data_IF_346656928246
#
_entry.id   IF_346656928246
#
_cell.length_a   1.000
_cell.length_b   1.000
_cell.length_c   1.000
_cell.angle_alpha   90.00
_cell.angle_beta   90.00
_cell.angle_gamma   90.00
#
_symmetry.space_group_name_H-M   'P 1'
#
loop_
_entity.id
_entity.type
_entity.pdbx_description
1 polymer ?
#
# COMPACT_ATOMS: atom_id res chain seq x y z
N UNK A 1 -9.46 6.26 33.86
CA UNK A 1 -9.15 8.22 33.05
C UNK A 1 -8.13 8.29 34.91
N UNK A 2 -7.39 8.73 34.32
CA UNK A 2 -6.10 8.99 34.83
C UNK A 2 -6.51 10.63 35.69
N UNK A 3 -6.41 10.51 36.77
CA UNK A 3 -7.13 11.73 37.73
C UNK A 3 -5.56 12.64 37.29
N UNK A 4 -4.22 12.81 37.33
CA UNK A 4 -2.76 13.21 36.72
C UNK A 4 -3.24 13.95 35.13
N UNK A 5 -4.40 13.93 34.44
CA UNK A 5 -4.46 14.92 33.67
C UNK A 5 -5.48 16.15 33.90
N UNK A 6 -6.37 15.80 34.55
CA UNK A 6 -6.66 16.75 35.32
C UNK A 6 -6.25 17.79 36.26
N UNK A 7 -5.69 17.33 36.94
CA UNK A 7 -4.46 18.53 38.05
C UNK A 7 -3.36 19.13 37.04
N UNK A 8 -2.93 18.70 36.23
CA UNK A 8 -1.90 19.32 35.44
C UNK A 8 -2.60 20.47 34.50
N UNK A 9 -3.80 20.12 34.08
CA UNK A 9 -4.74 20.68 33.07
C UNK A 9 -5.21 22.04 34.06
N UNK A 10 -5.57 21.77 35.65
CA UNK A 10 -6.49 23.24 36.37
C UNK A 10 -4.91 24.11 36.58
N UNK A 11 -3.61 23.29 36.80
CA UNK A 11 -2.71 24.17 37.24
C UNK A 11 -2.09 24.92 35.93
N UNK A 12 -2.36 24.56 35.06
CA UNK A 12 -1.81 25.58 33.48
C UNK A 12 -3.12 26.60 33.23
N UNK A 13 -4.25 26.31 33.77
CA UNK A 13 -5.65 27.35 33.34
C UNK A 13 -5.48 28.32 34.52
N UNK A 14 -5.06 27.86 35.59
CA UNK A 14 -4.75 28.99 36.65
C UNK A 14 -3.21 29.76 36.19
N UNK A 15 -2.39 29.56 35.64
CA UNK A 15 -0.91 29.75 35.50
C UNK A 15 -1.12 31.20 34.55
N UNK A 16 -2.90 30.97 33.38
CA UNK A 16 -2.62 31.55 32.32
C UNK A 16 -1.56 31.66 31.36
N UNK A 17 -0.33 30.81 31.17
CA UNK A 17 0.73 30.46 30.50
C UNK A 17 0.87 28.81 30.52
N UNK A 18 0.96 28.20 29.25
CA UNK A 18 1.43 26.83 28.91
C UNK A 18 2.61 26.32 28.99
N UNK A 19 3.84 25.55 29.58
CA UNK A 19 5.00 25.55 29.92
C UNK A 19 5.19 24.44 28.49
N UNK A 20 6.36 24.43 28.30
CA UNK A 20 6.64 23.19 27.71
C UNK A 20 7.43 21.86 28.10
N UNK A 21 7.17 21.90 29.47
CA UNK A 21 7.33 20.15 29.89
C UNK A 21 6.92 19.14 29.11
N UNK A 22 6.04 19.27 29.17
CA UNK A 22 5.41 17.96 27.79
C UNK A 22 6.31 17.64 27.10
N UNK A 23 6.53 18.40 25.96
CA UNK A 23 7.51 18.28 24.96
C UNK A 23 8.96 17.97 25.37
N UNK A 24 9.39 17.99 27.06
CA UNK A 24 10.61 17.73 27.27
C UNK A 24 10.54 16.23 27.76
N UNK A 25 9.25 16.20 28.20
CA UNK A 25 9.04 14.65 28.84
C UNK A 25 8.61 13.76 27.77
N UNK A 26 8.02 14.00 26.92
CA UNK A 26 7.56 13.04 25.35
C UNK A 26 9.16 13.02 24.86
N UNK A 27 10.22 14.06 24.74
CA UNK A 27 12.00 13.97 23.60
C UNK A 27 12.65 12.85 25.18
N UNK A 28 12.36 13.11 26.07
CA UNK A 28 13.23 11.95 26.99
C UNK A 28 12.40 10.47 26.78
N UNK A 29 11.22 10.45 26.57
CA UNK A 29 10.65 9.20 26.66
C UNK A 29 11.26 8.23 25.22
N UNK A 30 11.14 9.33 24.09
CA UNK A 30 11.72 8.77 22.56
C UNK A 30 13.05 8.63 22.62
N UNK A 31 14.03 9.23 23.62
CA UNK A 31 14.96 9.29 23.73
C UNK A 31 15.91 7.68 24.16
N UNK A 32 14.79 7.76 25.32
CA UNK A 32 14.97 6.22 26.17
C UNK A 32 14.84 5.07 25.27
N UNK A 33 13.92 5.10 23.91
CA UNK A 33 12.76 3.94 23.76
C UNK A 33 14.37 3.53 22.40
N UNK A 34 14.51 5.16 21.59
CA UNK A 34 15.05 5.25 20.34
C UNK A 34 16.48 5.21 20.08
N UNK A 35 17.05 6.00 21.27
CA UNK A 35 18.24 6.33 21.56
C UNK A 35 18.56 7.77 21.16
N UNK A 36 19.33 8.99 21.82
CA UNK A 36 19.41 9.99 21.39
C UNK A 36 19.89 9.78 20.21
N UNK A 37 18.99 11.46 19.59
CA UNK A 37 19.29 11.73 17.74
C UNK A 37 20.70 11.85 18.13
N UNK A 38 21.59 11.65 16.86
CA UNK A 38 22.94 11.71 16.97
C UNK A 38 23.31 13.09 16.34
N UNK A 39 23.56 13.67 16.32
CA UNK A 39 24.64 15.38 15.49
C UNK A 39 24.95 14.77 14.95
N UNK A 40 26.05 13.89 14.67
CA UNK A 40 26.75 13.78 13.87
C UNK A 40 27.53 11.96 14.33
N UNK A 41 26.95 12.09 12.51
CA UNK A 41 27.78 9.86 12.66
C UNK A 41 28.48 9.92 11.58
N UNK A 42 28.78 8.53 11.47
CA UNK A 42 30.25 8.09 10.39
C UNK A 42 29.26 7.33 9.55
N UNK A 43 29.50 7.71 8.30
CA UNK A 43 28.71 6.53 7.29
C UNK A 43 29.91 6.30 5.82
N UNK A 44 29.86 5.14 5.98
CA UNK A 44 31.28 4.77 4.34
C UNK A 44 32.79 5.84 4.87
N UNK A 45 32.98 6.39 5.80
CA UNK A 45 34.51 7.10 6.57
C UNK A 45 34.08 8.36 6.62
N UNK A 46 32.64 8.74 5.94
CA UNK A 46 32.39 10.11 5.94
C UNK A 46 31.50 10.23 7.04
N UNK A 47 32.07 12.02 7.45
CA UNK A 47 30.94 12.46 8.56
C UNK A 47 30.37 13.62 8.43
N UNK A 48 28.77 13.34 8.54
CA UNK A 48 27.69 13.40 8.17
C UNK A 48 27.07 13.91 10.06
N UNK A 49 26.17 15.48 9.15
CA UNK A 49 25.05 15.76 10.27
C UNK A 49 23.66 14.75 9.31
N UNK A 50 22.00 14.46 9.81
CA UNK A 50 20.81 13.98 9.76
C UNK A 50 20.96 14.99 8.20
N UNK A 51 21.11 16.52 8.12
CA UNK A 51 20.92 17.02 7.10
C UNK A 51 21.76 17.03 5.90
N UNK A 52 23.16 16.91 6.43
CA UNK A 52 23.50 17.10 5.29
C UNK A 52 23.78 15.43 5.07
N UNK A 53 23.62 14.18 5.16
CA UNK A 53 23.36 12.96 4.83
C UNK A 53 21.99 13.01 3.88
N UNK A 54 21.04 13.79 4.34
CA UNK A 54 19.69 13.65 3.50
C UNK A 54 20.28 14.60 2.27
N UNK A 55 21.10 15.59 1.92
CA UNK A 55 21.09 16.48 1.10
C UNK A 55 22.40 15.65 0.14
N UNK A 56 22.85 14.42 0.60
CA UNK A 56 23.72 14.16 -0.62
C UNK A 56 22.75 12.54 -0.81
N UNK A 57 21.98 12.39 -0.15
CA UNK A 57 20.89 11.34 -1.13
C UNK A 57 20.52 11.67 -2.82
N UNK A 58 20.85 10.99 -3.50
CA UNK A 58 20.27 11.20 -4.81
C UNK A 58 18.51 11.57 -5.48
N UNK A 59 18.14 11.24 -4.43
CA UNK A 59 16.35 11.80 -3.94
C UNK A 59 16.01 12.66 -4.05
N UNK A 60 15.21 13.39 -4.82
CA UNK A 60 14.38 14.94 -4.69
C UNK A 60 12.62 14.53 -4.34
N UNK A 61 12.04 14.58 -3.45
CA UNK A 61 10.91 14.69 -3.14
C UNK A 61 9.74 14.87 -3.85
N UNK A 62 10.11 16.20 -4.62
CA UNK A 62 9.48 16.95 -5.56
C UNK A 62 9.49 16.11 -6.81
N UNK A 63 10.30 14.65 -6.76
CA UNK A 63 10.18 14.19 -8.41
C UNK A 63 9.16 12.68 -8.28
N UNK A 64 8.36 12.51 -7.30
CA UNK A 64 7.67 11.87 -6.59
C UNK A 64 6.37 12.45 -6.78
N UNK A 65 5.11 11.38 -7.32
CA UNK A 65 3.77 12.17 -6.62
C UNK A 65 2.77 10.80 -6.93
N UNK A 66 1.82 10.69 -5.98
CA UNK A 66 0.83 9.88 -5.71
C UNK A 66 -0.19 9.58 -6.85
N UNK A 67 -0.43 8.34 -7.07
CA UNK A 67 -1.46 8.26 -8.62
C UNK A 67 -2.75 7.20 -7.70
N UNK A 68 -3.65 7.49 -7.37
CA UNK A 68 -5.00 6.85 -7.59
C UNK A 68 -5.99 6.65 -8.41
N UNK A 69 -7.15 5.72 -8.40
CA UNK A 69 -7.95 5.74 -9.37
C UNK A 69 -9.47 4.94 -8.88
N UNK A 70 -10.10 6.37 -8.76
CA UNK A 70 -11.64 6.34 -7.74
C UNK A 70 -12.33 7.20 -8.85
N UNK A 71 -13.75 7.05 -9.01
CA UNK A 71 -14.74 7.49 -9.66
C UNK A 71 -15.42 8.62 -8.98
N UNK A 72 -15.27 8.95 -7.52
CA UNK A 72 -15.78 10.17 -6.50
C UNK A 72 -15.13 11.07 -6.58
N UNK A 73 -14.01 11.20 -7.80
CA UNK A 73 -13.56 12.77 -8.05
C UNK A 73 -13.20 12.75 -9.60
N UNK A 74 -13.13 13.51 -10.17
CA UNK A 74 -12.85 13.85 -11.87
C UNK A 74 -11.78 13.29 -11.92
N UNK A 75 -11.35 12.40 -13.09
CA UNK A 75 -10.17 11.89 -13.42
C UNK A 75 -9.26 13.16 -14.18
N UNK A 76 -8.06 12.72 -13.98
CA UNK A 76 -7.19 14.17 -13.97
C UNK A 76 -7.05 15.14 -13.29
N UNK A 77 -7.43 15.43 -12.11
CA UNK A 77 -7.76 16.43 -11.29
C UNK A 77 -6.60 15.44 -9.75
N UNK A 78 -6.43 16.53 -8.97
CA UNK A 78 -5.78 15.83 -7.69
C UNK A 78 -7.34 16.17 -6.38
N UNK A 79 -6.55 15.30 -5.97
CA UNK A 79 -8.24 15.31 -4.46
C UNK A 79 -7.23 14.64 -3.44
N UNK A 80 -7.88 15.00 -2.43
CA UNK A 80 -7.28 14.36 -1.14
C UNK A 80 -8.02 12.58 -0.86
N UNK A 81 -7.37 11.84 -0.61
CA UNK A 81 -7.99 10.58 0.07
C UNK A 81 -8.13 10.45 1.31
N UNK A 82 -9.72 10.03 0.75
CA UNK A 82 -10.44 10.08 2.55
C UNK A 82 -10.42 9.12 3.09
N UNK A 83 -9.24 8.48 3.60
CA UNK A 83 -8.87 7.44 4.67
C UNK A 83 -8.30 8.11 6.04
N UNK A 84 -8.84 7.13 7.08
CA UNK A 84 -8.20 7.99 8.29
C UNK A 84 -6.85 7.65 8.42
N UNK A 85 -6.04 7.08 7.33
CA UNK A 85 -4.68 6.87 7.78
C UNK A 85 -3.85 8.63 6.76
N UNK A 86 -4.38 9.00 6.13
CA UNK A 86 -4.51 10.25 5.43
C UNK A 86 -4.64 11.43 6.45
N UNK A 87 -4.15 11.45 7.66
CA UNK A 87 -3.99 13.04 8.62
C UNK A 87 -3.41 13.77 8.17
N UNK A 88 -2.76 14.01 7.29
CA UNK A 88 -1.83 15.05 6.69
C UNK A 88 -2.63 16.02 5.70
N UNK A 89 -3.55 15.29 5.12
CA UNK A 89 -4.57 14.98 4.10
C UNK A 89 -3.79 15.53 2.42
N UNK A 90 -2.25 14.17 2.37
CA UNK A 90 -1.99 14.49 0.89
C UNK A 90 -3.02 14.06 0.29
N UNK A 91 -2.41 14.67 -1.07
CA UNK A 91 -3.29 14.17 -2.42
C UNK A 91 -2.90 13.46 -3.10
N UNK A 92 -3.90 12.53 -4.01
CA UNK A 92 -3.33 11.93 -5.01
C UNK A 92 -3.95 12.52 -6.44
N UNK A 93 -3.04 12.12 -7.22
CA UNK A 93 -3.51 12.22 -8.56
C UNK A 93 -4.64 11.48 -9.15
N UNK A 94 -5.65 11.68 -9.37
CA UNK A 94 -6.43 10.46 -10.28
C UNK A 94 -6.68 10.44 -11.40
N UNK A 95 -6.52 8.67 -12.15
CA UNK A 95 -6.50 8.40 -13.29
C UNK A 95 -7.85 7.01 -13.39
N UNK A 96 -8.02 7.01 -14.81
CA UNK A 96 -8.81 5.52 -14.80
C UNK A 96 -7.84 4.74 -14.38
N UNK A 97 -8.44 3.09 -13.96
CA UNK A 97 -7.92 2.00 -13.80
C UNK A 97 -6.52 1.31 -14.37
N UNK A 98 -7.21 1.32 -15.55
CA UNK A 98 -6.61 0.86 -16.98
C UNK A 98 -4.74 2.12 -16.82
N UNK A 99 -5.34 3.24 -16.74
CA UNK A 99 -4.00 4.24 -16.82
C UNK A 99 -2.85 3.98 -15.64
N UNK A 100 -4.16 4.13 -14.38
CA UNK A 100 -3.24 3.60 -13.15
C UNK A 100 -1.95 2.45 -13.09
N UNK A 101 -2.53 1.12 -13.72
CA UNK A 101 -2.39 0.16 -14.48
C UNK A 101 -0.46 0.16 -15.28
N UNK A 102 -0.84 1.24 -15.80
CA UNK A 102 -0.09 1.20 -17.40
C UNK A 102 0.69 2.24 -16.83
N UNK A 103 0.89 3.14 -15.40
CA UNK A 103 1.90 3.80 -14.65
C UNK A 103 2.91 2.46 -13.96
N UNK A 104 2.15 1.49 -13.21
CA UNK A 104 2.68 0.38 -12.55
C UNK A 104 4.03 -0.19 -13.72
N UNK A 105 3.22 -0.92 -14.63
CA UNK A 105 3.64 -1.68 -15.72
C UNK A 105 4.94 -0.65 -16.52
N UNK A 106 4.87 0.78 -16.76
CA UNK A 106 5.99 1.39 -17.04
C UNK A 106 7.06 1.38 -16.39
N UNK A 107 6.89 1.77 -14.83
CA UNK A 107 7.86 1.96 -13.81
C UNK A 107 8.72 0.86 -13.62
N UNK A 108 7.86 -0.24 -13.54
CA UNK A 108 8.50 -1.48 -13.51
C UNK A 108 9.69 -1.85 -14.59
N UNK A 109 9.12 -1.38 -16.07
CA UNK A 109 9.59 -1.90 -17.08
C UNK A 109 11.06 -0.86 -17.26
N UNK A 110 10.86 0.27 -17.00
CA UNK A 110 12.07 1.39 -16.97
C UNK A 110 13.13 1.20 -15.22
N UNK A 111 13.09 -0.03 -14.73
CA UNK A 111 13.85 0.28 -13.72
C UNK A 111 13.08 0.71 -12.55
N UNK A 112 11.97 1.35 -11.95
CA UNK A 112 12.00 1.86 -11.15
C UNK A 112 10.66 0.91 -10.14
N UNK A 113 11.13 0.89 -9.21
CA UNK A 113 10.39 0.31 -7.44
C UNK A 113 8.91 1.39 -7.67
N UNK A 114 8.03 1.27 -6.71
CA UNK A 114 6.67 1.46 -6.80
C UNK A 114 6.59 1.25 -5.15
N UNK A 115 5.96 2.53 -4.59
CA UNK A 115 5.30 2.44 -3.12
C UNK A 115 3.99 2.20 -3.46
N UNK A 116 3.36 1.55 -2.33
CA UNK A 116 2.41 1.06 -2.58
C UNK A 116 1.39 0.55 -1.47
N UNK A 117 0.63 1.80 -1.59
CA UNK A 117 -0.84 1.89 -0.50
C UNK A 117 -2.17 0.80 -0.70
N UNK A 118 -2.22 -0.06 0.00
CA UNK A 118 -2.83 -1.15 -0.04
C UNK A 118 -3.74 -1.79 0.68
N UNK A 119 -4.48 -2.53 0.76
CA UNK A 119 -5.49 -3.66 1.76
C UNK A 119 -5.01 -4.46 2.05
N UNK A 120 -4.54 -5.50 2.92
CA UNK A 120 -4.06 -6.78 3.12
C UNK A 120 -4.80 -7.32 3.83
N UNK A 121 -5.78 -6.78 4.44
CA UNK A 121 -6.81 -7.49 5.37
C UNK A 121 -7.70 -8.38 4.83
N UNK A 122 -7.53 -8.72 3.50
CA UNK A 122 -8.32 -9.82 2.67
C UNK A 122 -8.15 -11.05 2.86
N UNK A 123 -9.05 -11.96 2.53
CA UNK A 123 -9.34 -13.58 2.53
C UNK A 123 -8.06 -13.96 1.30
N UNK A 124 -8.02 -13.32 0.60
CA UNK A 124 -7.05 -13.83 -0.84
C UNK A 124 -5.66 -13.38 -0.62
N UNK A 125 -5.63 -12.73 0.82
CA UNK A 125 -3.56 -12.47 1.13
C UNK A 125 -3.55 -13.21 2.21
N UNK A 126 -2.60 -14.69 1.77
CA UNK A 126 -1.78 -15.73 2.63
C UNK A 126 -0.48 -15.02 2.78
N UNK A 127 -0.16 -14.75 4.35
CA UNK A 127 1.02 -13.68 4.94
C UNK A 127 1.90 -14.88 4.93
N UNK A 128 1.39 -16.15 5.31
CA UNK A 128 2.40 -17.36 5.13
C UNK A 128 3.07 -17.77 4.11
N UNK A 129 2.19 -18.27 3.72
CA UNK A 129 2.86 -18.24 1.52
C UNK A 129 2.78 -17.29 0.78
N UNK A 130 3.06 -15.95 1.71
CA UNK A 130 3.62 -14.96 0.84
C UNK A 130 2.84 -14.51 -0.83
N UNK A 131 1.64 -14.87 -0.55
CA UNK A 131 0.75 -14.36 -1.84
C UNK A 131 -0.66 -13.99 -1.68
N UNK A 132 -1.05 -13.05 -2.74
CA UNK A 132 -2.34 -11.99 -2.82
C UNK A 132 -3.09 -12.51 -3.76
N UNK A 133 -4.11 -13.19 -4.04
CA UNK A 133 -4.97 -13.24 -4.93
C UNK A 133 -6.37 -13.34 -4.94
N UNK A 134 -7.40 -13.02 -6.23
CA UNK A 134 -8.76 -12.40 -5.69
C UNK A 134 -9.68 -13.81 -6.76
N UNK A 135 -9.81 -14.70 -6.07
CA UNK A 135 -10.31 -15.67 -6.31
C UNK A 135 -11.91 -15.43 -7.58
N UNK A 136 -12.20 -15.70 -8.28
CA UNK A 136 -13.36 -16.09 -8.82
C UNK A 136 -14.21 -16.67 -7.73
N UNK A 137 -15.50 -16.28 -7.73
CA UNK A 137 -16.23 -16.98 -7.03
C UNK A 137 -17.60 -17.56 -7.70
N UNK A 138 -18.10 -16.89 -8.65
CA UNK A 138 -18.97 -17.32 -9.33
C UNK A 138 -18.72 -18.06 -10.71
N UNK A 139 -18.37 -19.63 -10.93
CA UNK A 139 -18.21 -20.11 -11.26
C UNK A 139 -19.01 -20.17 -12.87
N UNK A 140 -19.23 -19.51 -13.75
CA UNK A 140 -20.11 -19.52 -14.81
C UNK A 140 -18.64 -19.73 -15.84
N UNK A 141 -18.87 -20.96 -16.23
CA UNK A 141 -18.16 -21.33 -17.16
C UNK A 141 -17.54 -22.89 -16.94
N UNK A 142 -18.08 -23.66 -15.76
CA UNK A 142 -17.32 -24.59 -15.40
C UNK A 142 -18.34 -25.84 -16.31
N UNK A 143 -17.29 -26.65 -16.94
CA UNK A 143 -18.43 -27.51 -17.72
C UNK A 143 -18.06 -29.07 -17.32
N UNK A 144 -19.05 -30.00 -17.40
CA UNK A 144 -18.64 -31.67 -16.95
C UNK A 144 -18.29 -31.98 -15.54
N UNK A 145 -17.20 -33.12 -15.43
CA UNK A 145 -17.46 -33.30 -14.01
C UNK A 145 -16.91 -33.18 -12.99
N UNK A 146 -16.12 -31.73 -13.49
CA UNK A 146 -15.76 -30.41 -12.35
C UNK A 146 -16.84 -29.60 -11.87
N UNK A 147 -17.90 -29.36 -12.51
CA UNK A 147 -18.61 -28.33 -12.74
C UNK A 147 -19.90 -29.19 -11.71
N UNK A 148 -19.99 -30.52 -12.23
CA UNK A 148 -20.83 -31.28 -10.61
C UNK A 148 -20.15 -31.56 -9.88
N UNK A 149 -18.99 -31.76 -9.60
CA UNK A 149 -18.63 -31.56 -8.11
C UNK A 149 -18.83 -30.59 -7.36
N UNK A 150 -18.37 -29.49 -8.02
CA UNK A 150 -18.45 -27.92 -7.47
C UNK A 150 -19.54 -28.12 -7.25
N UNK A 151 -20.61 -28.55 -7.27
CA UNK A 151 -21.91 -27.69 -7.47
C UNK A 151 -21.95 -28.59 -6.11
N UNK A 152 -21.78 -29.50 -6.09
CA UNK A 152 -21.87 -30.47 -4.49
C UNK A 152 -21.52 -29.65 -3.67
N UNK A 153 -20.64 -29.13 -3.65
CA UNK A 153 -19.66 -28.67 -2.32
C UNK A 153 -20.37 -27.08 -1.69
N UNK A 154 -20.85 -27.35 -0.08
CA UNK A 154 -21.26 -26.15 0.65
C UNK A 154 -20.24 -24.83 0.56
N UNK A 155 -21.16 -23.56 0.27
CA UNK A 155 -20.57 -22.51 -0.09
C UNK A 155 -18.61 -22.59 1.19
N UNK A 156 -18.95 -22.91 2.61
CA UNK A 156 -17.78 -23.11 3.50
C UNK A 156 -16.49 -23.81 2.20
N UNK A 157 -16.74 -24.88 1.86
CA UNK A 157 -15.78 -26.14 1.07
C UNK A 157 -15.58 -25.21 -0.14
N UNK A 158 -16.30 -24.19 -0.99
CA UNK A 158 -16.16 -23.42 -1.89
C UNK A 158 -15.04 -22.49 -1.86
N UNK A 159 -15.13 -21.80 -0.91
CA UNK A 159 -14.68 -20.85 0.10
C UNK A 159 -12.98 -20.93 0.30
N UNK A 160 -12.66 -22.45 1.30
CA UNK A 160 -11.91 -23.23 1.38
C UNK A 160 -10.75 -23.65 0.37
N UNK A 161 -11.60 -24.00 -0.75
CA UNK A 161 -10.84 -24.58 -1.72
C UNK A 161 -10.20 -23.45 -2.67
N UNK A 162 -11.51 -22.27 -2.53
CA UNK A 162 -10.34 -21.30 -3.77
C UNK A 162 -9.25 -20.59 -2.73
N UNK A 163 -9.39 -20.59 -1.69
CA UNK A 163 -8.30 -19.66 -0.79
C UNK A 163 -6.58 -20.99 -0.13
N UNK A 164 -7.06 -22.19 -0.75
CA UNK A 164 -5.99 -22.93 -0.46
C UNK A 164 -4.93 -22.45 -0.88
N UNK A 165 -4.71 -21.85 -1.82
CA UNK A 165 -3.44 -21.19 -2.48
C UNK A 165 -2.14 -22.84 -2.73
N UNK A 166 -2.54 -23.35 -3.11
CA UNK A 166 -1.81 -24.80 -3.56
C UNK A 166 -1.68 -24.77 -5.11
N UNK A 167 -2.20 -24.34 -6.00
CA UNK A 167 -2.50 -23.95 -7.82
C UNK A 167 -3.09 -22.97 -8.02
N UNK A 168 -2.43 -22.29 -9.04
CA UNK A 168 -3.74 -21.85 -9.57
C UNK A 168 -5.17 -21.68 -9.46
N UNK A 169 -5.87 -20.32 -9.49
CA UNK A 169 -7.00 -20.12 -9.67
C UNK A 169 -7.56 -19.36 -10.61
N UNK A 170 -9.05 -19.28 -10.85
CA UNK A 170 -9.21 -18.64 -11.57
C UNK A 170 -9.81 -17.50 -10.98
N UNK A 171 -9.30 -15.57 -11.18
CA UNK A 171 -9.56 -14.83 -10.50
C UNK A 171 -10.29 -13.79 -11.09
N UNK A 172 -11.23 -13.01 -10.60
CA UNK A 172 -11.72 -12.39 -10.54
C UNK A 172 -11.03 -10.90 -11.91
N UNK A 173 -12.39 -10.85 -12.80
CA UNK A 173 -11.98 -9.44 -13.62
C UNK A 173 -12.28 -8.30 -13.39
N UNK A 174 -11.68 -7.08 -12.38
CA UNK A 174 -11.39 -5.92 -12.03
C UNK A 174 -12.29 -5.30 -12.97
N UNK A 175 -12.95 -4.18 -12.35
CA UNK A 175 -13.46 -3.15 -13.17
C UNK A 175 -13.27 -1.59 -12.10
N UNK A 176 -13.57 -0.93 -13.07
CA UNK A 176 -13.56 0.30 -12.07
C UNK A 176 -14.86 0.16 -11.07
N UNK A 177 -15.56 0.06 -11.52
CA UNK A 177 -16.91 0.06 -10.83
C UNK A 177 -16.86 -0.53 -9.43
N UNK A 178 -16.39 -1.69 -9.10
CA UNK A 178 -16.16 -3.18 -8.55
C UNK A 178 -14.93 -2.38 -7.81
N UNK A 179 -14.19 -1.34 -7.90
CA UNK A 179 -13.14 -0.73 -6.71
C UNK A 179 -13.43 -0.10 -6.14
N UNK A 180 -14.55 0.99 -7.25
CA UNK A 180 -15.26 2.12 -6.52
C UNK A 180 -16.26 1.71 -5.15
N UNK A 181 -16.56 0.38 -5.36
CA UNK A 181 -18.02 0.18 -4.50
C UNK A 181 -17.27 -0.40 -3.42
N UNK A 182 -15.76 -0.90 -3.51
CA UNK A 182 -15.48 -1.80 -2.55
C UNK A 182 -14.41 -0.70 -1.61
N UNK A 183 -14.36 0.39 -2.31
CA UNK A 183 -14.06 1.61 -1.21
C UNK A 183 -14.75 2.34 -0.42
N UNK A 184 -15.98 2.40 -1.16
CA UNK A 184 -17.34 3.11 -0.75
C UNK A 184 -17.98 2.27 0.87
N UNK A 185 -17.57 1.26 0.58
CA UNK A 185 -18.55 -0.08 1.21
C UNK A 185 -17.51 -0.43 2.86
N UNK A 186 -16.11 0.10 2.67
CA UNK A 186 -14.96 -0.81 3.06
C UNK A 186 -14.87 -1.91 3.14
N UNK A 187 -14.60 -2.40 2.03
CA UNK A 187 -14.63 -3.69 1.64
C UNK A 187 -13.11 -3.57 1.25
N UNK A 188 -12.38 -2.46 0.76
CA UNK A 188 -10.92 -1.77 0.77
C UNK A 188 -11.16 -0.78 1.54
N UNK A 189 -9.51 -1.27 2.30
CA UNK A 189 -8.97 0.12 3.23
C UNK A 189 -7.51 0.60 3.34
N UNK A 190 -7.28 1.43 3.89
CA UNK A 190 -5.49 1.77 3.68
C UNK A 190 -5.22 1.21 4.98
N UNK A 191 -4.45 -0.05 4.74
CA UNK A 191 -4.05 -0.60 6.34
C UNK A 191 -2.43 -1.08 5.96
N UNK A 192 -2.03 -0.85 5.11
CA UNK A 192 -0.66 -1.05 4.44
C UNK A 192 0.12 -0.70 3.40
N UNK A 193 1.12 -0.42 3.62
CA UNK A 193 2.47 0.17 3.15
C UNK A 193 3.56 -1.24 2.12
N UNK A 194 3.63 -0.93 1.06
CA UNK A 194 4.94 -2.57 0.96
C UNK A 194 5.68 -1.29 -0.65
N UNK A 195 6.66 -2.16 -1.02
CA UNK A 195 7.05 -1.70 -2.58
C UNK A 195 6.89 -2.85 -3.45
N UNK A 196 6.30 -2.68 -4.53
CA UNK A 196 6.78 -3.02 -6.04
C UNK A 196 8.00 -2.89 -6.26
N UNK A 197 8.50 -4.55 -6.82
CA UNK A 197 10.05 -4.09 -6.94
C UNK A 197 10.21 -4.74 -8.60
N UNK A 198 9.05 -5.56 -9.12
CA UNK A 198 9.09 -6.44 -9.91
C UNK A 198 7.67 -7.13 -10.61
N UNK A 199 8.14 -7.58 -11.80
CA UNK A 199 7.11 -8.98 -11.90
C UNK A 199 7.24 -10.34 -11.97
N UNK A 200 6.14 -11.46 -11.89
CA UNK A 200 6.63 -12.47 -11.86
C UNK A 200 5.40 -13.13 -12.65
N UNK A 201 5.18 -14.59 -13.15
CA UNK A 201 4.08 -15.08 -13.27
C UNK A 201 3.89 -16.74 -12.61
N UNK A 202 2.86 -16.79 -12.98
CA UNK A 202 2.34 -18.51 -12.36
C UNK A 202 2.49 -19.57 -13.47
N UNK A 203 2.40 -20.61 -12.73
CA UNK A 203 2.05 -21.80 -13.73
C UNK A 203 1.60 -21.20 -14.87
N UNK A 204 0.56 -20.90 -14.84
CA UNK A 204 -0.30 -21.34 -15.36
C UNK A 204 0.39 -19.80 -16.60
N UNK A 205 1.09 -18.91 -16.38
CA UNK A 205 1.56 -17.67 -16.91
C UNK A 205 0.31 -16.71 -16.62
N UNK A 206 -0.39 -16.91 -15.65
CA UNK A 206 -0.66 -15.36 -14.91
C UNK A 206 0.26 -14.57 -14.16
N UNK A 207 -0.42 -13.10 -14.67
CA UNK A 207 0.59 -11.64 -14.27
C UNK A 207 0.45 -11.47 -12.73
N UNK A 208 2.11 -11.72 -12.29
CA UNK A 208 1.89 -11.51 -10.76
C UNK A 208 3.19 -10.39 -10.72
N UNK A 209 2.82 -9.27 -9.66
CA UNK A 209 3.76 -8.45 -8.86
C UNK A 209 4.49 -9.09 -7.89
N UNK A 210 5.95 -8.75 -8.03
CA UNK A 210 6.99 -9.20 -6.62
C UNK A 210 7.04 -8.15 -6.10
N UNK A 211 6.78 -8.06 -4.46
CA UNK A 211 6.37 -7.27 -3.97
C UNK A 211 7.84 -7.10 -2.37
N UNK A 212 7.72 -6.02 -2.42
CA UNK A 212 9.13 -6.27 -1.06
C UNK A 212 8.04 -5.64 0.66
N UNK A 213 8.03 -6.35 1.10
CA UNK A 213 7.40 -6.52 2.69
C UNK A 213 8.14 -5.58 3.73
N UNK A 214 7.79 -4.68 4.84
CA UNK A 214 8.56 -4.62 6.22
C UNK A 214 8.69 -5.39 6.81
N UNK A 215 7.66 -6.60 7.33
CA UNK A 215 7.86 -7.89 7.88
C UNK A 215 9.14 -8.69 8.51
N UNK A 216 9.56 -8.84 7.34
CA UNK A 216 10.89 -9.74 8.39
C UNK A 216 11.41 -10.15 6.96
N UNK A 217 12.38 -10.98 7.16
CA UNK A 217 13.20 -12.11 6.42
C UNK A 217 12.82 -13.23 6.51
N UNK A 218 11.86 -13.99 6.16
CA UNK A 218 11.03 -15.06 5.65
C UNK A 218 11.17 -15.71 4.76
N UNK A 219 11.02 -17.19 4.82
CA UNK A 219 11.15 -18.28 4.04
C UNK A 219 9.03 -17.49 4.09
N UNK A 220 8.79 -18.22 2.05
CA UNK A 220 9.54 -19.05 1.71
C UNK A 220 10.10 -18.03 0.65
N UNK A 221 10.00 -16.84 0.49
CA UNK A 221 10.64 -15.69 -0.43
C UNK A 221 11.59 -14.71 -0.01
N UNK A 222 12.03 -14.86 1.36
CA UNK A 222 13.11 -13.64 2.05
C UNK A 222 12.25 -12.57 2.24
N UNK A 223 11.13 -12.22 2.66
CA UNK A 223 10.32 -10.92 2.94
C UNK A 223 10.10 -10.83 1.29
N UNK A 224 9.76 -11.60 0.67
CA UNK A 224 9.19 -10.94 -0.96
C UNK A 224 7.73 -11.48 -0.82
N UNK A 225 6.53 -11.24 -1.62
CA UNK A 225 5.56 -11.28 -1.68
C UNK A 225 4.97 -11.57 -2.81
N UNK A 226 4.38 -12.09 -3.57
CA UNK A 226 3.58 -12.18 -4.86
C UNK A 226 2.45 -12.03 -4.67
N UNK A 227 2.02 -10.91 -5.88
CA UNK A 227 0.30 -10.33 -5.60
C UNK A 227 -0.09 -10.62 -7.49
N UNK A 228 -1.06 -11.49 -7.65
CA UNK A 228 -1.27 -11.32 -8.34
C UNK A 228 -2.19 -9.79 -9.54
N UNK A 229 -2.11 -9.78 -10.42
CA UNK A 229 -2.90 -8.08 -11.10
C UNK A 229 -4.06 -7.79 -10.23
N UNK A 230 -5.18 -9.01 -10.76
CA UNK A 230 -6.04 -8.50 -10.20
C UNK A 230 -6.73 -8.06 -8.97
N UNK A 231 -5.49 -8.52 -7.86
CA UNK A 231 -5.03 -7.76 -6.36
C UNK A 231 -4.91 -6.75 -6.33
N UNK A 232 -3.75 -6.20 -6.75
CA UNK A 232 -3.09 -5.11 -7.56
C UNK A 232 -4.49 -3.87 -7.77
N UNK A 233 -5.30 -4.42 -8.93
CA UNK A 233 -6.46 -3.28 -9.64
C UNK A 233 -7.17 -3.42 -8.55
N UNK A 234 -7.49 -4.25 -7.51
CA UNK A 234 -8.60 -3.93 -6.25
C UNK A 234 -8.45 -3.77 -5.42
N UNK A 235 -7.38 -3.94 -4.85
CA UNK A 235 -6.93 -3.56 -3.25
C UNK A 235 -5.97 -2.33 -3.06
N UNK A 236 -5.16 -1.66 -4.20
CA UNK A 236 -4.98 -0.65 -4.25
C UNK A 236 -5.68 1.13 -4.08
N UNK A 237 -5.27 1.35 -3.02
CA UNK A 237 -5.44 3.01 -2.41
C UNK A 237 -4.54 3.96 -3.06
N UNK A 238 -3.56 4.02 -3.27
CA UNK A 238 -2.43 4.60 -4.19
C UNK A 238 -1.03 4.21 -4.29
N UNK A 239 -0.32 4.43 -5.44
CA UNK A 239 0.83 4.23 -6.01
C UNK A 239 1.85 5.71 -5.69
N UNK A 240 2.95 5.25 -4.96
CA UNK A 240 4.01 6.56 -5.12
C UNK A 240 4.67 6.11 -6.57
N UNK A 241 5.08 7.01 -7.24
CA UNK A 241 5.84 6.80 -8.31
C UNK A 241 6.83 8.22 -8.73
N UNK A 242 8.13 7.97 -9.13
CA UNK A 242 8.75 8.81 -9.63
C UNK A 242 8.12 9.62 -11.15
N UNK A 243 8.00 10.77 -10.79
CA UNK A 243 7.18 11.42 -12.58
C UNK A 243 7.85 11.01 -13.64
N UNK A 244 9.23 10.23 -13.89
CA UNK A 244 9.64 9.79 -15.10
C UNK A 244 9.60 8.58 -15.30
N UNK A 245 8.91 8.12 -14.20
CA UNK A 245 8.12 6.56 -14.49
C UNK A 245 6.59 6.45 -15.42
N UNK A 246 6.07 7.84 -15.26
CA UNK A 246 4.77 7.78 -15.49
C UNK A 246 4.95 8.25 -17.48
N UNK A 247 3.96 7.42 -17.87
CA UNK A 247 3.97 7.70 -19.16
C UNK A 247 3.65 8.67 -19.98
N UNK A 248 4.24 9.25 -21.31
CA UNK A 248 4.43 10.44 -21.41
C UNK A 248 2.72 11.10 -21.74
N UNK A 249 1.86 10.39 -22.28
CA UNK A 249 0.54 10.35 -22.43
C UNK A 249 0.05 10.74 -21.05
N UNK A 250 -0.09 11.01 -19.75
CA UNK A 250 -0.76 10.55 -18.42
C UNK A 250 -0.02 11.51 -18.20
N UNK A 251 1.45 11.73 -17.76
CA UNK A 251 2.11 12.89 -17.66
C UNK A 251 1.28 14.33 -18.54
N UNK A 252 0.91 14.18 -19.41
CA UNK A 252 0.35 15.41 -20.16
C UNK A 252 -0.95 15.91 -19.80
N UNK A 253 -1.97 14.84 -19.55
CA UNK A 253 -3.12 14.93 -18.93
C UNK A 253 -2.85 15.38 -18.00
N UNK A 254 -2.20 14.75 -16.72
CA UNK A 254 -2.20 15.52 -15.43
C UNK A 254 -1.52 16.94 -15.16
N UNK A 255 -1.11 17.31 -16.15
CA UNK A 255 -0.11 18.44 -16.05
C UNK A 255 1.04 18.33 -15.10
N UNK A 256 2.12 17.25 -15.25
CA UNK A 256 3.38 17.15 -14.21
C UNK A 256 4.34 16.65 -15.41
#
# INVERSE_FOLDING_TARGET
RFCLSRGLGDVYKRQGVLTTAWQDGLNALLDTYFGVRPEKFTYEGKEYTPESFAASLPIKMDDYVDIGSFTHHPFYSEFIIEVPDNWMWGTVYNVPLEEMMAVVDNALANGYSIEWATDVSEKGFDRIKAIGIIPETDIDGMEGTEAEKWGKLSAAEKEAALYKFDKPVKEKKITQEMRQIAFDNYETTDDHGMVIVGTAVDQQGNPFFKVKNSWDVRPPYDGYYYFSRPFVEYKTLSVMVNKNAIPQEIRTKLGI
#
